data_IF_928462241533
#
_entry.id   IF_928462241533
#
_cell.length_a   1.000
_cell.length_b   1.000
_cell.length_c   1.000
_cell.angle_alpha   90.00
_cell.angle_beta   90.00
_cell.angle_gamma   90.00
#
_symmetry.space_group_name_H-M   'P 1'
#
loop_
_entity.id
_entity.type
_entity.pdbx_description
1 polymer ?
#
# COMPACT_ATOMS: atom_id res chain seq x y z
N UNK A 1 7.15 16.04 6.30
CA UNK A 1 7.83 15.56 5.04
C UNK A 1 9.67 16.26 5.95
N UNK A 2 9.94 16.93 6.88
CA UNK A 2 11.26 17.61 6.59
C UNK A 2 11.93 16.31 6.90
N UNK A 3 11.41 15.09 8.01
CA UNK A 3 12.19 14.06 8.23
C UNK A 3 12.79 12.85 7.08
N UNK A 4 12.04 13.27 6.20
CA UNK A 4 12.11 12.31 4.90
C UNK A 4 13.02 12.74 4.36
N UNK A 5 13.33 13.92 3.86
CA UNK A 5 14.64 14.78 3.35
C UNK A 5 15.64 14.20 4.20
N UNK A 6 15.64 14.33 5.36
CA UNK A 6 16.53 14.53 6.23
C UNK A 6 17.48 12.85 6.24
N UNK A 7 16.46 11.85 6.16
CA UNK A 7 16.76 10.80 6.20
C UNK A 7 17.57 10.28 4.55
N UNK A 8 16.70 10.80 3.48
CA UNK A 8 17.66 10.19 2.00
C UNK A 8 18.96 10.99 2.11
N UNK A 9 18.78 12.38 2.46
CA UNK A 9 20.78 13.10 2.52
C UNK A 9 21.11 12.22 3.13
N UNK A 10 20.87 11.67 4.37
CA UNK A 10 21.71 10.76 5.36
C UNK A 10 22.08 9.75 4.81
N UNK A 11 21.10 8.88 3.91
CA UNK A 11 21.67 7.47 2.98
C UNK A 11 22.72 7.63 1.77
N UNK A 12 22.70 9.04 1.14
CA UNK A 12 23.55 8.96 0.01
C UNK A 12 24.87 9.79 0.94
N UNK A 13 24.50 10.05 2.00
CA UNK A 13 25.77 10.61 2.78
C UNK A 13 27.04 9.11 3.24
N UNK A 14 26.36 8.64 3.26
CA UNK A 14 26.49 6.42 3.32
C UNK A 14 26.78 5.77 2.77
N UNK A 15 27.06 6.69 1.22
CA UNK A 15 26.74 5.51 0.28
C UNK A 15 25.76 4.57 -0.46
N UNK A 16 24.29 4.72 0.47
CA UNK A 16 23.67 3.64 0.49
C UNK A 16 22.90 3.69 -0.07
N UNK A 17 22.40 3.43 -1.64
CA UNK A 17 21.66 3.13 -2.58
C UNK A 17 20.42 2.72 -2.31
N UNK A 18 19.22 3.89 -2.12
CA UNK A 18 17.97 3.16 -1.76
C UNK A 18 17.29 2.59 -3.30
N UNK A 19 16.67 1.60 -2.69
CA UNK A 19 15.67 1.10 -4.35
C UNK A 19 14.40 1.85 -4.70
N UNK A 20 13.92 2.47 -3.49
CA UNK A 20 13.03 3.20 -3.57
C UNK A 20 12.75 3.90 -2.31
N UNK A 21 11.95 5.26 -2.53
CA UNK A 21 11.77 6.36 -1.62
C UNK A 21 10.47 7.10 -2.49
N UNK A 22 9.69 6.79 -1.51
CA UNK A 22 8.58 7.13 -1.40
C UNK A 22 7.71 7.79 -0.63
N UNK A 23 6.67 8.85 -0.36
CA UNK A 23 5.88 9.06 1.22
C UNK A 23 4.66 8.28 0.77
N UNK A 24 4.28 7.02 1.29
CA UNK A 24 3.37 6.49 1.63
C UNK A 24 2.16 6.56 2.89
N UNK A 25 1.66 6.36 3.16
CA UNK A 25 0.36 6.23 4.27
C UNK A 25 0.18 5.14 4.57
N UNK A 26 0.63 4.84 6.10
CA UNK A 26 0.79 3.39 7.06
C UNK A 26 -0.33 3.51 7.60
N UNK A 27 -0.91 2.70 7.94
CA UNK A 27 -2.10 2.37 8.32
C UNK A 27 -2.15 1.84 10.28
N UNK A 28 -2.82 2.73 11.32
CA UNK A 28 -2.07 2.58 12.38
C UNK A 28 -2.99 1.44 13.05
N UNK A 29 -3.89 0.68 11.92
CA UNK A 29 -4.44 -0.59 12.67
C UNK A 29 -4.94 -1.16 11.71
N UNK A 30 -4.61 -2.51 11.46
CA UNK A 30 -5.31 -3.26 10.18
C UNK A 30 -6.59 -4.01 10.65
N UNK A 31 -7.91 -4.04 9.40
CA UNK A 31 -8.93 -4.47 9.75
C UNK A 31 -9.08 -6.07 9.06
N UNK A 32 -9.29 -7.06 9.39
CA UNK A 32 -9.55 -8.01 8.91
C UNK A 32 -10.81 -8.64 8.46
N UNK A 33 -11.03 -8.30 7.05
CA UNK A 33 -12.88 -8.74 6.26
C UNK A 33 -12.33 -10.69 5.77
N UNK A 34 -14.12 -10.92 6.09
CA UNK A 34 -13.93 -12.18 5.08
C UNK A 34 -13.89 -12.62 3.62
N UNK A 35 -13.38 -13.16 3.05
CA UNK A 35 -12.98 -13.05 1.86
C UNK A 35 -13.58 -12.66 0.81
N UNK A 36 -14.89 -13.04 0.90
CA UNK A 36 -16.05 -12.29 -0.04
C UNK A 36 -16.47 -10.93 0.35
N UNK A 37 -16.29 -10.13 1.49
CA UNK A 37 -16.21 -8.88 1.18
C UNK A 37 -14.49 -8.02 1.14
N UNK A 38 -13.51 -8.96 1.45
CA UNK A 38 -12.26 -8.48 0.91
C UNK A 38 -12.12 -8.21 -0.72
N UNK A 39 -12.73 -9.05 -1.40
CA UNK A 39 -12.55 -9.17 -2.79
C UNK A 39 -13.45 -8.17 -3.20
N UNK A 40 -14.81 -7.62 -2.88
CA UNK A 40 -15.68 -6.47 -2.95
C UNK A 40 -14.49 -5.40 -2.74
N UNK A 41 -14.18 -5.37 -1.84
CA UNK A 41 -13.24 -3.85 -1.18
C UNK A 41 -12.29 -3.80 -2.51
N UNK A 42 -11.11 -4.92 -2.95
CA UNK A 42 -10.67 -4.98 -3.49
C UNK A 42 -10.52 -4.46 -5.35
N UNK A 43 -11.74 -5.06 -5.31
CA UNK A 43 -12.30 -4.43 -6.79
C UNK A 43 -12.71 -2.81 -6.58
N UNK A 44 -13.26 -2.43 -5.32
CA UNK A 44 -13.48 -1.15 -5.20
C UNK A 44 -11.96 -0.18 -5.51
N UNK A 45 -10.96 -0.60 -4.70
CA UNK A 45 -9.62 -0.28 -4.80
C UNK A 45 -9.53 0.10 -6.19
N UNK A 46 -9.44 -1.03 -7.10
CA UNK A 46 -8.74 -1.47 -8.33
C UNK A 46 -9.99 0.23 -9.53
N UNK A 47 -11.55 -0.21 -9.12
CA UNK A 47 -12.18 0.96 -9.53
C UNK A 47 -11.65 2.49 -9.90
N UNK A 48 -11.12 2.88 -7.90
CA UNK A 48 -9.99 4.14 -8.12
C UNK A 48 -9.16 4.21 -8.49
N UNK A 49 -8.35 3.76 -8.15
CA UNK A 49 -7.23 3.59 -9.43
C UNK A 49 -7.23 3.52 -11.05
N UNK A 50 -8.37 3.42 -11.51
CA UNK A 50 -8.76 3.61 -12.95
C UNK A 50 -9.08 4.96 -13.01
N UNK A 51 -9.48 5.38 -12.18
CA UNK A 51 -10.08 6.96 -12.29
C UNK A 51 -8.87 8.06 -12.20
N UNK A 52 -8.64 8.51 -13.83
CA UNK A 52 -7.53 10.22 -14.05
C UNK A 52 -7.45 10.67 -12.60
N UNK A 53 -8.42 10.96 -12.09
CA UNK A 53 -8.36 11.82 -11.45
C UNK A 53 -8.41 11.78 -9.76
N UNK A 54 -7.93 9.99 -9.44
CA UNK A 54 -7.44 9.65 -8.15
C UNK A 54 -5.90 9.58 -8.46
N UNK A 55 -5.23 10.05 -7.10
CA UNK A 55 -3.71 10.06 -7.30
C UNK A 55 -3.24 8.92 -6.69
N UNK A 56 -4.08 8.39 -5.52
CA UNK A 56 -3.38 7.27 -4.56
C UNK A 56 -4.38 6.88 -3.80
N UNK A 57 -4.46 5.87 -3.51
CA UNK A 57 -5.51 4.98 -3.17
C UNK A 57 -5.02 4.50 -1.62
N UNK A 58 -5.65 4.58 -0.38
CA UNK A 58 -4.87 3.87 0.82
C UNK A 58 -5.99 3.09 1.68
N UNK A 59 -5.87 2.11 1.70
CA UNK A 59 -7.03 0.89 2.80
C UNK A 59 -5.96 0.43 4.13
N UNK A 60 -6.59 0.11 4.76
CA UNK A 60 -6.23 -0.43 6.09
C UNK A 60 -6.90 -2.15 6.06
N UNK A 61 -7.57 -2.82 5.33
CA UNK A 61 -7.58 -3.97 4.27
C UNK A 61 -6.48 -4.73 4.88
N UNK A 62 -6.67 -5.72 6.12
CA UNK A 62 -5.48 -6.91 6.27
C UNK A 62 -5.74 -8.08 4.87
N UNK A 63 -4.59 -8.19 4.68
CA UNK A 63 -4.21 -9.39 3.50
C UNK A 63 -3.76 -10.21 3.94
N UNK A 64 -4.45 -11.48 4.48
CA UNK A 64 -3.93 -12.50 4.50
C UNK A 64 -4.48 -13.30 3.79
N UNK A 65 -3.61 -14.51 4.26
CA UNK A 65 -2.83 -15.87 3.81
C UNK A 65 -4.06 -16.57 2.62
N UNK A 66 -5.19 -16.71 3.46
CA UNK A 66 -6.73 -17.41 2.34
C UNK A 66 -6.97 -15.97 1.48
N UNK A 67 -7.05 -15.08 1.65
CA UNK A 67 -7.44 -14.07 0.81
C UNK A 67 -6.45 -13.74 -0.53
N UNK A 68 -4.98 -14.37 -0.50
CA UNK A 68 -3.84 -14.14 -1.78
C UNK A 68 -4.49 -15.16 -2.07
N UNK A 69 -4.63 -16.87 -1.62
CA UNK A 69 -4.91 -17.79 -1.86
C UNK A 69 -6.47 -18.00 -2.96
N UNK A 70 -6.69 -17.12 -2.72
CA UNK A 70 -8.27 -17.32 -3.55
C UNK A 70 -8.76 -16.21 -4.37
N UNK A 71 -7.25 -15.14 -4.22
CA UNK A 71 -7.28 -14.33 -5.57
C UNK A 71 -5.75 -14.77 -6.17
N UNK A 72 -5.10 -15.56 -6.33
CA UNK A 72 -4.08 -16.72 -6.94
C UNK A 72 -5.17 -17.74 -8.17
N UNK A 73 -6.13 -18.35 -7.13
CA UNK A 73 -6.81 -19.66 -7.53
C UNK A 73 -7.97 -19.00 -8.77
N UNK A 74 -7.75 -17.57 -9.08
CA UNK A 74 -8.86 -17.40 -9.49
C UNK A 74 -8.29 -16.96 -11.24
#
# INVERSE_FOLDING_TARGET
>A
FNDFGMMSSKLEELNIETKSSEVQRIPLNTVELPVEDAKKILNLVEKFEDDDDVQNVYHNLDITDELIEAMEAE
#
